data_IF_051052963167
#
_entry.id   IF_051052963167
#
_cell.length_a   1.000
_cell.length_b   1.000
_cell.length_c   1.000
_cell.angle_alpha   90.00
_cell.angle_beta   90.00
_cell.angle_gamma   90.00
#
_symmetry.space_group_name_H-M   'P 1'
#
loop_
_entity.id
_entity.type
_entity.pdbx_description
1 polymer ?
#
# COMPACT_ATOMS: atom_id res chain seq x y z
N UNK A 1 -41.32 -2.91 4.70
CA UNK A 1 -39.71 -3.25 4.05
C UNK A 1 -39.05 -1.95 4.59
N UNK A 2 -37.94 -2.01 5.92
CA UNK A 2 -37.33 -1.07 6.32
C UNK A 2 -36.12 -0.93 5.04
N UNK A 3 -36.01 0.30 4.35
CA UNK A 3 -34.76 0.68 3.57
C UNK A 3 -33.54 0.21 3.79
N UNK A 4 -32.96 -1.08 3.03
CA UNK A 4 -31.39 -1.08 3.41
C UNK A 4 -30.66 0.36 3.64
N UNK A 5 -29.84 -0.04 4.53
CA UNK A 5 -29.24 1.61 4.40
C UNK A 5 -27.49 1.51 3.91
N UNK A 6 -27.63 2.06 2.75
CA UNK A 6 -26.54 1.78 2.28
C UNK A 6 -25.45 2.46 2.86
N UNK A 7 -24.25 1.15 2.63
CA UNK A 7 -23.15 1.30 3.26
C UNK A 7 -22.10 2.65 2.65
N UNK A 8 -21.62 3.25 3.69
CA UNK A 8 -20.79 4.22 3.13
C UNK A 8 -19.01 3.84 2.77
N UNK A 9 -18.27 3.98 2.00
CA UNK A 9 -17.04 3.45 2.10
C UNK A 9 -16.12 4.62 1.42
N UNK A 10 -14.95 4.66 2.24
CA UNK A 10 -13.89 5.30 1.84
C UNK A 10 -12.67 4.46 1.49
N UNK A 11 -12.47 4.95 0.37
CA UNK A 11 -11.07 4.43 -0.80
C UNK A 11 -10.28 5.43 -0.35
N UNK A 12 -9.01 5.24 -0.05
CA UNK A 12 -7.97 6.34 0.28
C UNK A 12 -6.85 6.02 -0.55
N UNK A 13 -6.20 6.16 -1.23
CA UNK A 13 -4.72 6.17 -1.91
C UNK A 13 -4.11 7.46 -1.54
N UNK A 14 -2.40 6.33 -1.56
CA UNK A 14 -1.13 7.21 -0.81
C UNK A 14 -0.81 8.16 -1.87
N UNK A 15 -1.47 8.51 -3.13
CA UNK A 15 -1.01 9.05 -4.29
C UNK A 15 -2.19 9.29 -5.24
N UNK A 16 -2.46 10.51 -6.06
CA UNK A 16 -3.66 10.76 -7.21
C UNK A 16 -2.50 10.22 -7.79
N UNK A 17 -2.89 8.92 -8.25
CA UNK A 17 -1.35 8.43 -9.45
C UNK A 17 -2.26 7.69 -10.30
N UNK A 18 -1.87 7.43 -11.99
CA UNK A 18 -2.43 6.55 -12.39
C UNK A 18 -2.79 4.88 -12.23
N UNK A 19 -1.36 4.65 -12.06
CA UNK A 19 -1.28 3.52 -10.85
C UNK A 19 -2.77 3.01 -10.90
N UNK A 20 -4.05 3.71 -9.81
CA UNK A 20 -5.13 3.74 -8.78
C UNK A 20 -6.08 3.93 -9.78
N UNK A 21 -5.95 4.83 -10.82
CA UNK A 21 -7.03 4.41 -12.01
C UNK A 21 -7.92 3.22 -11.97
N UNK A 22 -7.32 2.25 -12.37
CA UNK A 22 -8.12 0.95 -12.73
C UNK A 22 -9.02 0.41 -11.68
N UNK A 23 -8.31 0.48 -10.33
CA UNK A 23 -8.92 -0.12 -8.92
C UNK A 23 -9.83 1.02 -9.43
N UNK A 24 -9.78 2.22 -8.59
CA UNK A 24 -10.91 2.96 -8.58
C UNK A 24 -11.99 3.11 -9.45
N UNK A 25 -11.47 3.09 -10.56
CA UNK A 25 -13.04 2.88 -11.88
C UNK A 25 -13.82 1.39 -11.02
N UNK A 26 -12.75 0.15 -11.11
CA UNK A 26 -13.34 -0.98 -10.86
C UNK A 26 -14.37 -0.54 -9.09
N UNK A 27 -13.71 -0.25 -8.28
CA UNK A 27 -14.73 0.02 -7.12
C UNK A 27 -15.60 1.02 -7.26
N UNK A 28 -15.34 1.95 -8.33
CA UNK A 28 -17.52 2.58 -8.69
C UNK A 28 -17.92 1.39 -9.04
N UNK A 29 -17.75 0.44 -9.91
CA UNK A 29 -18.57 -0.14 -10.41
C UNK A 29 -18.96 -1.45 -9.56
N UNK A 30 -18.32 -1.69 -8.70
CA UNK A 30 -18.43 -2.78 -7.59
C UNK A 30 -19.85 -2.09 -6.68
N UNK A 31 -19.09 -1.07 -6.33
CA UNK A 31 -20.43 -0.22 -5.51
C UNK A 31 -21.47 0.12 -6.02
N UNK A 32 -21.35 0.38 -7.45
CA UNK A 32 -22.99 0.77 -7.91
C UNK A 32 -23.51 -1.15 -8.13
N UNK A 33 -23.02 -2.37 -8.33
CA UNK A 33 -23.45 -3.89 -8.15
C UNK A 33 -23.84 -3.87 -6.93
N UNK A 34 -23.37 -3.74 -5.90
CA UNK A 34 -23.41 -3.61 -4.18
C UNK A 34 -24.20 -2.98 -3.73
N UNK A 35 -24.54 -1.60 -4.40
CA UNK A 35 -25.40 -0.85 -3.62
C UNK A 35 -24.55 0.17 -2.41
N UNK A 36 -23.53 0.16 -2.71
CA UNK A 36 -22.77 1.03 -1.74
C UNK A 36 -22.73 2.40 -2.21
N UNK A 37 -22.33 3.61 -1.42
CA UNK A 37 -22.04 5.14 -1.38
C UNK A 37 -20.44 5.08 -1.21
N UNK A 38 -19.72 5.33 -2.25
CA UNK A 38 -18.22 5.11 -2.59
C UNK A 38 -17.80 6.33 -2.47
N UNK A 39 -16.72 6.79 -1.98
CA UNK A 39 -16.18 8.38 -2.07
C UNK A 39 -14.62 7.63 -1.94
N UNK A 40 -13.69 8.40 -2.99
CA UNK A 40 -12.43 7.81 -3.59
C UNK A 40 -11.25 9.29 -3.06
N UNK A 41 -10.55 8.95 -2.06
CA UNK A 41 -9.51 9.85 -1.82
C UNK A 41 -8.30 9.52 -2.52
N UNK A 42 -7.70 10.68 -2.93
CA UNK A 42 -5.94 10.21 -3.29
C UNK A 42 -5.69 12.08 -2.82
N UNK A 43 -4.56 11.99 -2.39
CA UNK A 43 -3.43 13.47 -1.94
C UNK A 43 -2.46 13.08 -3.65
N UNK A 44 -2.70 14.58 -4.14
CA UNK A 44 -2.00 15.21 -5.12
C UNK A 44 -0.59 15.50 -4.65
N UNK A 45 -0.60 15.88 -3.35
CA UNK A 45 1.20 16.19 -2.83
C UNK A 45 1.86 15.11 -2.60
N UNK A 46 3.66 15.16 -2.62
CA UNK A 46 4.36 14.49 -1.87
C UNK A 46 4.48 14.59 -0.28
N UNK A 47 5.48 13.30 -0.14
CA UNK A 47 6.12 13.97 1.45
C UNK A 47 4.93 14.37 2.43
N UNK A 48 5.57 15.99 3.13
CA UNK A 48 4.30 16.31 3.99
C UNK A 48 3.53 16.78 3.91
N UNK A 49 3.35 17.45 2.46
CA UNK A 49 1.94 18.10 1.85
C UNK A 49 1.14 16.49 1.27
N UNK A 50 1.27 15.31 1.09
CA UNK A 50 0.14 14.45 0.79
C UNK A 50 -0.02 13.91 2.39
N UNK A 51 1.09 13.84 2.90
CA UNK A 51 0.40 13.12 4.57
C UNK A 51 -0.35 14.45 4.76
N UNK A 52 -0.72 15.71 4.93
CA UNK A 52 -1.21 16.68 5.85
C UNK A 52 -2.49 16.05 4.84
N UNK A 53 -2.62 16.20 3.35
CA UNK A 53 -3.73 15.82 2.35
C UNK A 53 -5.02 14.60 3.04
N UNK A 54 -3.52 13.94 3.34
CA UNK A 54 -4.42 12.31 3.94
C UNK A 54 -5.14 12.52 5.46
N UNK A 55 -4.23 12.81 6.29
CA UNK A 55 -4.87 13.06 7.57
C UNK A 55 -5.92 13.93 7.64
N UNK A 56 -6.09 15.12 6.36
CA UNK A 56 -7.40 15.77 6.20
C UNK A 56 -8.32 15.02 5.67
N UNK A 57 -8.30 13.93 4.69
CA UNK A 57 -9.34 13.28 4.34
C UNK A 57 -9.84 11.87 5.87
N UNK A 58 -8.77 11.33 6.27
CA UNK A 58 -9.19 10.85 7.36
C UNK A 58 -10.01 11.11 8.33
N UNK A 59 -9.86 12.72 8.71
CA UNK A 59 -10.90 13.61 9.50
C UNK A 59 -11.94 13.23 8.92
N UNK A 60 -11.94 13.82 8.09
CA UNK A 60 -13.41 13.83 7.46
C UNK A 60 -14.27 12.75 6.56
N UNK A 61 -13.42 11.62 6.78
CA UNK A 61 -14.05 9.82 7.21
C UNK A 61 -14.45 9.84 8.60
N UNK A 62 -13.81 10.24 9.30
CA UNK A 62 -14.44 9.93 10.83
C UNK A 62 -15.54 11.11 10.63
N UNK A 63 -15.54 12.55 10.73
CA UNK A 63 -16.89 13.41 11.05
C UNK A 63 -18.06 12.92 9.99
N UNK A 64 -17.96 12.51 8.43
CA UNK A 64 -18.83 11.81 8.26
C UNK A 64 -19.25 10.63 8.39
N UNK A 65 -19.01 10.24 9.37
CA UNK A 65 -19.16 8.50 9.85
C UNK A 65 -19.38 7.42 8.66
N UNK A 66 -18.62 6.97 8.02
CA UNK A 66 -18.32 6.11 6.99
C UNK A 66 -18.23 5.04 7.91
N UNK A 67 -18.60 4.02 7.23
CA UNK A 67 -18.96 2.42 7.66
C UNK A 67 -17.46 1.78 7.95
N UNK A 68 -16.84 1.77 6.43
CA UNK A 68 -15.25 1.19 5.64
C UNK A 68 -14.56 2.08 5.41
N UNK A 69 -13.33 1.84 5.67
CA UNK A 69 -12.54 2.16 4.54
C UNK A 69 -11.55 1.30 4.25
N UNK A 70 -10.83 1.55 3.04
CA UNK A 70 -9.97 1.17 2.29
C UNK A 70 -8.60 1.66 1.71
N UNK A 71 -7.50 1.48 2.12
CA UNK A 71 -6.87 2.69 2.39
C UNK A 71 -5.64 1.63 2.27
N UNK A 72 -4.65 2.62 1.25
CA UNK A 72 -3.30 2.06 1.37
C UNK A 72 -2.41 3.30 1.90
N UNK A 73 -2.11 3.38 3.35
CA UNK A 73 -1.69 4.29 3.39
C UNK A 73 -0.42 5.08 3.71
N UNK A 74 0.01 6.09 3.87
CA UNK A 74 1.31 6.60 4.10
C UNK A 74 1.59 6.42 5.49
N UNK A 75 3.30 5.96 5.33
CA UNK A 75 3.71 5.72 6.87
C UNK A 75 4.11 7.05 7.62
N UNK A 76 2.86 7.02 8.63
CA UNK A 76 3.11 8.49 9.45
C UNK A 76 2.37 7.75 10.56
N UNK A 77 3.03 8.63 11.84
CA UNK A 77 2.18 8.05 13.14
C UNK A 77 0.76 8.84 13.01
N UNK A 78 0.61 9.55 12.21
CA UNK A 78 -0.62 10.90 12.33
C UNK A 78 -1.63 10.00 11.49
N UNK A 79 -1.37 9.74 10.47
CA UNK A 79 -2.66 8.76 9.93
C UNK A 79 -2.66 7.34 10.34
N UNK A 80 -1.88 6.58 11.04
CA UNK A 80 -1.84 5.74 12.00
C UNK A 80 -2.76 5.85 13.00
N UNK A 81 -2.69 6.94 13.95
CA UNK A 81 -3.76 7.30 15.03
C UNK A 81 -4.98 7.33 14.77
N UNK A 82 -5.04 8.16 13.41
CA UNK A 82 -6.30 8.46 12.97
C UNK A 82 -7.48 7.03 12.69
N UNK A 83 -6.53 6.00 12.31
CA UNK A 83 -6.83 5.03 11.80
C UNK A 83 -6.94 4.19 12.97
N UNK A 84 -6.51 3.96 14.05
CA UNK A 84 -6.90 3.35 15.53
C UNK A 84 -8.24 3.98 15.65
N UNK A 85 -7.93 5.21 15.88
CA UNK A 85 -9.21 6.02 16.67
C UNK A 85 -11.20 5.40 15.42
N UNK A 86 -10.49 5.12 14.36
CA UNK A 86 -11.81 4.78 13.42
C UNK A 86 -12.29 3.43 13.84
N UNK A 87 -11.11 2.58 13.41
CA UNK A 87 -11.49 0.92 14.30
C UNK A 87 -11.83 0.80 15.20
N UNK A 88 -11.89 2.01 16.47
CA UNK A 88 -12.17 2.14 17.96
C UNK A 88 -13.30 2.66 17.88
N UNK A 89 -13.79 3.22 16.95
CA UNK A 89 -15.41 3.49 16.60
C UNK A 89 -16.30 2.57 15.44
N UNK A 90 -15.53 1.89 15.45
CA UNK A 90 -16.28 0.40 14.57
C UNK A 90 -16.57 0.99 13.11
N UNK A 91 -15.48 1.82 12.31
CA UNK A 91 -15.22 2.07 11.16
C UNK A 91 -14.28 0.68 10.66
N UNK A 92 -14.84 -0.27 9.49
CA UNK A 92 -13.96 -1.56 9.05
C UNK A 92 -12.86 -1.11 8.57
N UNK A 93 -11.37 -1.29 8.66
CA UNK A 93 -10.59 -1.03 7.80
C UNK A 93 -9.87 -1.83 7.60
N UNK A 94 -9.43 -1.73 5.85
CA UNK A 94 -9.06 -2.68 4.96
C UNK A 94 -7.79 -2.03 4.26
N UNK A 95 -6.92 -2.37 4.47
CA UNK A 95 -5.68 -2.42 3.82
C UNK A 95 -5.28 -2.53 2.73
N UNK A 96 -4.30 -1.71 1.82
CA UNK A 96 -4.17 -2.32 0.47
C UNK A 96 -2.46 -1.76 0.46
N UNK A 97 -1.83 -3.05 0.02
CA UNK A 97 -0.17 -3.01 0.05
C UNK A 97 0.47 -2.84 0.87
N UNK A 98 0.34 -1.87 2.20
CA UNK A 98 1.01 -1.98 3.82
C UNK A 98 -0.40 -1.91 4.49
N UNK A 99 0.46 -2.42 5.78
CA UNK A 99 -0.37 -2.04 7.14
C UNK A 99 0.23 -1.35 8.27
N UNK A 100 -0.27 -0.93 9.47
CA UNK A 100 0.29 -0.76 10.56
C UNK A 100 -0.40 -1.88 11.49
N UNK A 101 0.63 -2.36 11.95
CA UNK A 101 0.59 -3.36 13.01
C UNK A 101 -0.63 -3.18 14.27
N UNK A 102 -0.50 -1.76 14.37
CA UNK A 102 -1.23 -1.63 15.61
C UNK A 102 -2.57 -1.00 15.28
N UNK A 103 -2.88 -1.10 13.98
CA UNK A 103 -4.55 -0.45 14.04
C UNK A 103 -5.13 -1.96 13.50
N UNK A 104 -6.04 -2.08 14.54
CA UNK A 104 -7.44 -3.51 14.17
C UNK A 104 -7.77 -3.42 12.81
N UNK A 105 -7.29 -4.33 11.82
CA UNK A 105 -7.81 -4.76 10.63
C UNK A 105 -8.38 -5.92 10.10
N UNK A 106 -9.39 -5.34 9.35
CA UNK A 106 -9.99 -6.86 8.48
C UNK A 106 -9.33 -7.36 7.72
N UNK A 107 -8.79 -6.48 7.12
CA UNK A 107 -7.67 -7.78 6.09
C UNK A 107 -6.94 -7.02 5.60
N UNK A 108 -5.49 -7.04 5.17
CA UNK A 108 -5.05 -6.74 4.26
C UNK A 108 -4.62 -7.40 2.42
N UNK A 109 -4.96 -6.51 1.67
CA UNK A 109 -4.95 -6.77 0.00
C UNK A 109 -3.53 -6.73 -0.27
N UNK A 110 -2.78 -7.10 -0.53
CA UNK A 110 -1.47 -7.03 -1.09
C UNK A 110 -0.55 -8.40 -1.69
N UNK A 111 0.52 -7.94 -2.11
CA UNK A 111 1.77 -8.57 -2.51
C UNK A 111 2.67 -9.05 -1.34
N UNK A 112 3.18 -10.13 -1.21
CA UNK A 112 3.90 -11.04 0.07
C UNK A 112 5.25 -10.52 -1.01
N UNK A 113 5.49 -9.39 -0.02
CA UNK A 113 6.92 -8.55 -1.16
C UNK A 113 7.92 -9.36 -1.13
N UNK A 114 7.97 -10.47 -0.25
CA UNK A 114 9.88 -11.02 0.31
C UNK A 114 9.73 -12.24 -0.68
N UNK A 115 8.14 -12.93 -0.70
CA UNK A 115 8.30 -13.77 -2.04
C UNK A 115 8.35 -13.62 -3.26
N UNK A 116 8.10 -11.97 -3.67
CA UNK A 116 7.99 -11.61 -5.03
C UNK A 116 9.50 -11.04 -4.95
N UNK A 117 10.02 -10.86 -4.05
CA UNK A 117 11.66 -10.69 -4.35
C UNK A 117 12.49 -12.00 -4.29
N UNK A 118 11.85 -12.57 -3.72
CA UNK A 118 12.42 -14.24 -4.01
C UNK A 118 12.82 -14.74 -5.30
N UNK A 119 11.21 -14.77 -5.86
CA UNK A 119 10.77 -15.36 -7.12
C UNK A 119 11.95 -14.47 -7.97
N UNK A 120 12.10 -13.09 -8.11
CA UNK A 120 12.73 -12.13 -8.78
C UNK A 120 14.19 -12.42 -9.00
N UNK A 121 14.75 -12.93 -7.75
CA UNK A 121 16.37 -13.34 -7.47
C UNK A 121 16.40 -14.68 -8.02
N UNK A 122 15.31 -15.41 -8.23
CA UNK A 122 15.21 -16.89 -8.84
C UNK A 122 15.68 -16.60 -10.61
N UNK A 123 14.82 -16.09 -10.41
CA UNK A 123 14.10 -15.50 -12.63
C UNK A 123 16.21 -15.13 -13.06
N UNK A 124 16.32 -14.00 -12.02
CA UNK A 124 17.90 -13.41 -12.43
C UNK A 124 18.85 -14.64 -12.38
N UNK A 125 18.96 -15.44 -11.27
CA UNK A 125 20.02 -17.17 -11.09
C UNK A 125 19.69 -17.47 -12.35
N UNK A 126 18.50 -17.58 -13.02
CA UNK A 126 18.08 -18.75 -14.03
C UNK A 126 18.43 -17.93 -15.44
N UNK A 127 18.50 -17.05 -15.32
CA UNK A 127 19.10 -15.70 -16.83
C UNK A 127 20.23 -15.24 -16.86
N UNK A 128 21.50 -15.28 -15.49
CA UNK A 128 22.38 -15.38 -15.79
C UNK A 128 23.14 -16.46 -16.09
N UNK A 129 22.91 -17.58 -15.51
CA UNK A 129 23.81 -18.79 -15.88
C UNK A 129 24.79 -18.72 -14.66
N UNK A 130 25.84 -19.61 -15.00
CA UNK A 130 27.17 -19.60 -13.91
C UNK A 130 27.66 -18.68 -13.53
N UNK A 131 28.03 -17.18 -14.91
CA UNK A 131 28.89 -16.36 -14.41
C UNK A 131 28.26 -15.16 -14.79
N UNK A 132 28.33 -14.25 -14.12
CA UNK A 132 28.11 -12.97 -14.11
C UNK A 132 27.55 -12.26 -12.54
N UNK A 133 27.15 -11.13 -12.45
CA UNK A 133 27.09 -10.12 -11.16
C UNK A 133 25.62 -9.41 -11.22
N UNK A 134 25.31 -9.01 -9.98
CA UNK A 134 23.79 -8.40 -10.30
C UNK A 134 23.75 -6.85 -10.09
N UNK A 135 23.76 -5.86 -10.48
CA UNK A 135 23.34 -4.66 -9.62
C UNK A 135 21.68 -4.70 -9.80
N UNK A 136 21.63 -4.37 -8.33
CA UNK A 136 20.66 -3.81 -7.72
C UNK A 136 20.84 -2.48 -7.47
N UNK A 137 18.85 -1.77 -8.41
CA UNK A 137 18.74 -0.03 -8.48
C UNK A 137 17.54 -0.16 -7.09
N UNK A 138 17.66 0.27 -6.28
CA UNK A 138 16.45 1.03 -5.65
C UNK A 138 16.67 2.36 -5.23
N UNK A 139 15.81 3.03 -4.70
CA UNK A 139 15.61 4.18 -4.05
C UNK A 139 16.37 4.39 -2.91
N UNK A 140 16.76 4.86 -3.37
CA UNK A 140 17.77 5.39 -1.38
C UNK A 140 16.92 5.97 -0.04
N UNK A 141 15.91 6.34 -0.11
CA UNK A 141 15.20 6.98 1.09
C UNK A 141 13.73 6.04 1.36
N UNK A 142 14.06 4.57 1.05
CA UNK A 142 12.25 3.78 0.99
C UNK A 142 12.13 3.60 2.61
N UNK A 143 11.10 4.23 2.74
CA UNK A 143 10.55 4.49 4.33
C UNK A 143 9.63 2.85 3.65
N UNK A 144 9.44 2.59 2.68
CA UNK A 144 8.23 1.95 2.12
C UNK A 144 9.03 0.19 2.12
N UNK A 145 8.22 -0.45 3.83
CA UNK A 145 8.72 -1.93 3.94
C UNK A 145 8.53 -2.53 2.95
N UNK A 146 7.50 -3.04 2.26
CA UNK A 146 7.47 -3.43 1.13
C UNK A 146 8.38 -3.26 0.24
N UNK A 147 9.12 -2.69 -0.25
CA UNK A 147 10.41 -2.65 -0.90
C UNK A 147 11.40 -2.85 -0.43
N UNK A 148 11.82 -2.84 0.93
CA UNK A 148 12.90 -3.22 1.86
C UNK A 148 12.70 -5.18 1.81
N UNK A 149 11.74 -5.72 2.04
CA UNK A 149 10.94 -6.60 1.69
C UNK A 149 11.50 -7.45 0.85
N UNK A 150 11.04 -6.61 -0.43
CA UNK A 150 11.60 -7.67 -2.13
C UNK A 150 12.83 -7.38 -2.02
N UNK A 151 13.43 -6.43 -1.52
CA UNK A 151 15.07 -6.32 -1.95
C UNK A 151 15.53 -7.46 -1.14
N UNK A 152 15.18 -7.57 0.56
CA UNK A 152 16.02 -9.09 1.30
C UNK A 152 15.27 -9.88 0.27
N UNK A 153 14.51 -10.29 -0.22
CA UNK A 153 13.84 -11.26 -0.97
C UNK A 153 14.90 -11.64 -2.32
N UNK A 154 15.31 -10.72 -3.17
CA UNK A 154 16.21 -10.79 -4.19
C UNK A 154 17.72 -11.11 -3.71
N UNK A 155 18.23 -10.26 -2.60
CA UNK A 155 19.36 -10.52 -2.21
C UNK A 155 19.91 -12.10 -1.42
N UNK A 156 18.89 -12.60 -0.67
CA UNK A 156 19.00 -13.93 -0.22
C UNK A 156 18.90 -14.96 -0.99
N UNK A 157 18.45 -14.65 -2.05
CA UNK A 157 18.44 -15.53 -3.42
C UNK A 157 19.93 -15.51 -3.72
N UNK A 158 20.34 -14.63 -4.15
CA UNK A 158 22.12 -14.37 -4.87
C UNK A 158 22.75 -15.04 -3.59
N UNK A 159 22.65 -14.44 -2.41
CA UNK A 159 23.54 -15.15 -1.16
C UNK A 159 24.15 -16.46 -0.95
N UNK A 160 22.73 -17.08 -1.40
CA UNK A 160 22.25 -18.63 -1.23
C UNK A 160 23.10 -19.04 -2.65
N UNK A 161 23.21 -18.65 -3.60
CA UNK A 161 23.46 -19.16 -5.29
C UNK A 161 24.68 -18.45 -5.07
N UNK A 162 25.24 -17.44 -4.58
CA UNK A 162 26.86 -16.88 -4.01
C UNK A 162 26.79 -15.99 -5.52
N UNK A 163 26.07 -15.58 -5.44
CA UNK A 163 26.07 -14.78 -6.92
C UNK A 163 26.49 -13.30 -6.84
N UNK A 164 27.56 -13.08 -7.27
CA UNK A 164 28.25 -11.15 -6.75
C UNK A 164 27.05 -10.48 -6.65
N UNK A 165 26.60 -9.39 -6.21
CA UNK A 165 26.07 -8.31 -6.37
C UNK A 165 26.15 -6.89 -5.82
N UNK A 166 25.94 -5.91 -6.44
CA UNK A 166 26.44 -4.58 -6.17
C UNK A 166 24.97 -3.75 -5.86
N UNK A 167 24.91 -3.26 -4.39
CA UNK A 167 23.53 -1.88 -4.87
C UNK A 167 23.87 -0.45 -5.14
N UNK A 168 23.55 -0.38 -6.15
CA UNK A 168 23.05 0.97 -6.81
C UNK A 168 22.38 1.52 -6.34
N UNK A 169 22.59 2.96 -5.19
CA UNK A 169 21.52 3.36 -5.21
C UNK A 169 21.05 4.50 -6.06
N UNK A 170 19.57 4.40 -6.20
CA UNK A 170 19.14 6.17 -7.16
C UNK A 170 19.71 6.94 -6.62
N UNK A 171 19.76 8.05 -7.16
CA UNK A 171 19.72 9.20 -6.50
C UNK A 171 18.46 9.46 -5.73
N UNK A 172 18.55 9.94 -4.04
CA UNK A 172 17.26 10.26 -3.61
C UNK A 172 16.28 11.68 -4.48
N UNK A 173 14.74 11.86 -4.53
CA UNK A 173 14.62 13.12 -4.58
C UNK A 173 14.37 14.05 -3.57
#
# INVERSE_FOLDING_TARGET
YAPVQRRKIAMVWDLDDPFWYPATKQAYRTAKILNFDITVFAPKGRGEAGTLEMVHFLKKVLEERYDGICISPIADLRVEKLLQKMAEKGVEVIFILSAFDSVPYRTLIGTDSYQCGRSTGEAVREALGADGAVGIIKWKDNLIETVEDRYHGVVDVLKENRIPYYDMTGPGE
#
